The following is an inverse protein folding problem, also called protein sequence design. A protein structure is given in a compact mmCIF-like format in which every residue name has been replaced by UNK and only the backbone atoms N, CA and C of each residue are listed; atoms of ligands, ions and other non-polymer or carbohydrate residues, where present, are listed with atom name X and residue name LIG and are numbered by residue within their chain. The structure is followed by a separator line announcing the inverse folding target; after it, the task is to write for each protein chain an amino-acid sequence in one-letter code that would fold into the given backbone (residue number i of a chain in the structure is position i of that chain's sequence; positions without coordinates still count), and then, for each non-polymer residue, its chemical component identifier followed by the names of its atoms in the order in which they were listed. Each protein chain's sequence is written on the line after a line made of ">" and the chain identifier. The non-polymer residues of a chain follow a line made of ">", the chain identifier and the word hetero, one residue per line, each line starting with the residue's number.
data_IF_820383275481
#
_entry.id   IF_820383275481
#
_cell.length_a   1.000
_cell.length_b   1.000
_cell.length_c   1.000
_cell.angle_alpha   90.00
_cell.angle_beta   90.00
_cell.angle_gamma   90.00
#
_symmetry.space_group_name_H-M   'P 1'
#
loop_
_entity.id
_entity.type
_entity.pdbx_description
1 polymer ?
#
# COMPACT_ATOMS: atom_id res chain seq x y z
N UNK A 1 3.34 -13.39 -21.73
CA UNK A 1 2.88 -12.24 -21.67
C UNK A 1 3.86 -11.73 -21.03
N UNK A 2 4.79 -10.50 -21.24
CA UNK A 2 5.36 -9.54 -20.23
C UNK A 2 4.68 -8.63 -19.11
N UNK A 3 4.65 -9.32 -18.00
CA UNK A 3 4.23 -8.34 -16.85
C UNK A 3 4.81 -7.12 -16.42
N UNK A 4 4.28 -5.96 -16.27
CA UNK A 4 5.25 -4.75 -16.09
C UNK A 4 5.70 -4.75 -14.73
N UNK A 5 7.29 -4.69 -14.89
CA UNK A 5 7.47 -4.67 -13.16
C UNK A 5 7.57 -3.17 -12.94
N UNK A 6 7.60 -3.00 -12.20
CA UNK A 6 7.54 -1.78 -10.87
C UNK A 6 9.34 -1.30 -10.51
N UNK A 7 9.96 -0.94 -10.70
CA UNK A 7 11.10 -0.59 -9.77
C UNK A 7 10.87 -0.14 -8.25
N UNK A 8 11.58 -0.74 -7.26
CA UNK A 8 11.00 -0.89 -5.89
C UNK A 8 12.20 -0.60 -5.23
N UNK A 9 12.28 0.04 -4.23
CA UNK A 9 13.38 0.00 -3.03
C UNK A 9 13.18 -0.67 -1.98
N UNK A 10 13.67 -1.55 -1.27
CA UNK A 10 13.52 -2.22 -0.21
C UNK A 10 14.59 -1.93 1.07
N UNK A 11 13.62 -1.03 1.99
CA UNK A 11 14.10 -0.68 3.31
C UNK A 11 14.36 -1.45 4.14
N UNK A 12 16.13 -1.48 4.20
CA UNK A 12 17.05 -2.28 5.25
C UNK A 12 17.47 -1.68 6.73
N UNK A 13 17.35 0.14 6.70
CA UNK A 13 18.20 0.89 7.93
C UNK A 13 16.76 2.13 8.29
N UNK A 14 16.96 2.51 9.06
CA UNK A 14 16.33 3.54 9.89
C UNK A 14 16.50 4.68 9.26
N UNK A 15 17.97 5.35 8.32
CA UNK A 15 18.02 6.00 7.75
C UNK A 15 17.39 6.27 6.37
N UNK A 16 17.36 5.03 5.81
CA UNK A 16 16.56 4.95 4.62
C UNK A 16 14.94 5.36 4.47
N UNK A 17 14.44 4.69 5.97
CA UNK A 17 13.22 4.86 6.31
C UNK A 17 12.76 6.26 6.30
N UNK A 18 13.56 7.18 7.49
CA UNK A 18 13.44 8.86 7.27
C UNK A 18 13.73 9.40 6.49
N UNK A 19 14.61 9.03 5.11
CA UNK A 19 14.70 9.51 4.06
C UNK A 19 13.17 9.46 3.43
N UNK A 20 12.87 7.90 3.01
CA UNK A 20 11.75 7.75 2.58
C UNK A 20 10.70 8.83 2.85
N UNK A 21 10.29 9.13 4.55
CA UNK A 21 9.31 9.76 4.93
C UNK A 21 9.60 11.14 4.72
N UNK A 22 10.61 11.72 4.12
CA UNK A 22 11.27 12.90 4.30
C UNK A 22 10.76 13.71 2.98
N UNK A 23 10.76 12.37 1.85
CA UNK A 23 10.96 12.54 0.39
C UNK A 23 9.07 12.53 -0.11
N UNK A 24 8.35 11.73 0.87
CA UNK A 24 6.80 11.44 0.70
C UNK A 24 6.31 12.94 1.61
N UNK A 25 7.12 12.85 2.30
CA UNK A 25 6.22 14.48 2.51
C UNK A 25 6.30 15.67 1.91
N UNK A 26 7.28 15.49 0.73
CA UNK A 26 7.65 16.67 0.00
C UNK A 26 6.18 16.33 -1.17
N UNK A 27 5.14 15.58 -1.19
CA UNK A 27 4.41 14.88 -2.21
C UNK A 27 3.44 15.10 -1.88
N UNK A 28 2.27 15.38 -2.90
CA UNK A 28 0.76 15.72 -2.39
C UNK A 28 -0.30 14.27 -2.22
N UNK A 29 0.15 13.29 -2.39
CA UNK A 29 -0.33 12.21 -2.80
C UNK A 29 0.56 10.98 -2.12
N UNK A 30 0.04 10.12 -1.64
CA UNK A 30 0.98 8.77 -1.44
C UNK A 30 0.14 7.81 -1.56
N UNK A 31 -0.11 6.52 -2.41
CA UNK A 31 -0.80 5.13 -2.05
C UNK A 31 0.10 4.17 -0.95
N UNK A 32 -0.66 3.13 -0.47
CA UNK A 32 -0.05 2.65 0.41
C UNK A 32 -1.34 1.20 0.39
N UNK A 33 -0.52 0.37 0.72
CA UNK A 33 -1.38 -1.40 0.64
C UNK A 33 -0.28 -2.20 1.99
N UNK A 34 -1.37 -2.58 2.80
CA UNK A 34 -0.34 -3.75 3.75
C UNK A 34 -0.96 -5.02 3.08
N UNK A 35 0.37 -5.97 3.37
CA UNK A 35 0.44 -7.26 3.17
C UNK A 35 0.33 -7.77 5.02
N UNK A 36 -0.51 -8.76 5.22
CA UNK A 36 -0.70 -9.50 6.71
C UNK A 36 -0.39 -11.37 6.31
N UNK A 37 -0.21 -11.49 7.56
CA UNK A 37 0.31 -13.04 7.77
C UNK A 37 -1.26 -14.14 7.47
N UNK A 38 -1.97 -13.60 6.41
CA UNK A 38 -3.29 -13.78 5.88
C UNK A 38 -4.70 -14.42 6.79
N UNK A 39 -4.40 -13.32 8.12
CA UNK A 39 -5.43 -13.19 9.04
C UNK A 39 -6.29 -12.15 8.79
N UNK A 40 -7.68 -11.90 8.10
CA UNK A 40 -8.14 -11.08 7.42
C UNK A 40 -8.98 -10.27 8.99
N UNK A 41 -8.67 -11.21 9.91
CA UNK A 41 -9.71 -10.58 11.51
C UNK A 41 -8.38 -9.36 12.32
N UNK A 42 -8.08 -8.37 11.81
CA UNK A 42 -7.34 -7.31 12.47
C UNK A 42 -7.38 -7.51 14.11
N UNK A 43 -8.38 -7.56 14.27
CA UNK A 43 -8.28 -8.26 15.84
C UNK A 43 -8.33 -9.13 16.48
N UNK A 44 -7.79 -10.13 16.12
CA UNK A 44 -7.59 -11.49 16.34
C UNK A 44 -5.90 -11.41 16.70
N UNK A 45 -5.11 -12.11 18.09
CA UNK A 45 -3.98 -11.78 18.84
C UNK A 45 -2.78 -11.93 17.30
N UNK A 46 -3.29 -13.09 17.08
CA UNK A 46 -1.94 -13.79 15.82
C UNK A 46 -1.62 -12.98 15.23
N UNK A 47 -2.92 -11.83 14.88
CA UNK A 47 -2.69 -11.36 13.39
C UNK A 47 -1.49 -10.43 13.41
N UNK A 48 -0.95 -10.13 12.50
CA UNK A 48 0.47 -9.43 11.85
C UNK A 48 0.50 -8.73 10.54
N UNK A 49 0.83 -7.83 10.61
CA UNK A 49 1.37 -6.80 9.10
C UNK A 49 2.73 -7.66 8.50
N UNK A 50 2.79 -8.11 8.02
CA UNK A 50 4.24 -9.01 7.20
C UNK A 50 5.17 -7.77 6.29
N UNK A 51 4.69 -6.86 5.65
CA UNK A 51 5.14 -5.72 5.18
C UNK A 51 4.06 -4.38 4.61
N UNK A 52 4.47 -3.56 4.47
CA UNK A 52 3.97 -2.04 3.66
C UNK A 52 4.94 -1.89 2.52
N UNK A 53 3.75 -1.40 1.53
CA UNK A 53 4.22 -1.02 0.05
C UNK A 53 3.70 0.89 0.04
N UNK A 54 4.61 1.32 -0.33
CA UNK A 54 4.70 2.89 -0.39
C UNK A 54 4.71 3.33 -1.41
N UNK A 55 3.82 4.04 -2.18
CA UNK A 55 4.38 4.57 -3.94
C UNK A 55 3.88 6.19 -3.57
N UNK A 56 4.70 7.12 -4.04
CA UNK A 56 4.61 8.99 -4.43
C UNK A 56 4.74 9.06 -5.63
N UNK A 57 5.67 8.45 -6.30
CA UNK A 57 5.99 9.10 -7.95
C UNK A 57 5.53 7.86 -8.59
N UNK A 58 4.47 7.85 -9.50
CA UNK A 58 4.73 6.99 -10.64
C UNK A 58 5.65 6.06 -10.75
N UNK A 59 5.60 4.66 -11.33
CA UNK A 59 6.72 3.86 -11.69
C UNK A 59 7.59 3.46 -11.11
N UNK A 60 7.48 3.88 -9.34
CA UNK A 60 8.49 3.60 -8.57
C UNK A 60 7.42 3.19 -7.26
N UNK A 61 7.91 2.19 -6.30
CA UNK A 61 7.81 1.81 -5.30
C UNK A 61 8.26 1.42 -3.95
N UNK A 62 8.36 1.80 -2.73
CA UNK A 62 9.22 1.67 -1.64
C UNK A 62 8.00 0.39 -0.96
N UNK A 63 8.86 -0.63 -0.21
CA UNK A 63 8.53 -2.35 0.91
C UNK A 63 9.69 -1.43 1.70
N UNK A 64 8.35 -1.34 2.95
CA UNK A 64 9.13 -1.52 4.30
C UNK A 64 8.75 -3.00 5.07
N UNK A 65 9.65 -3.87 5.34
CA UNK A 65 9.57 -4.68 6.15
C UNK A 65 8.92 -5.22 7.14
N UNK A 66 8.64 -6.48 7.63
CA UNK A 66 7.80 -6.36 9.07
C UNK A 66 8.16 -5.76 10.47
N UNK A 67 10.04 -5.74 10.43
CA UNK A 67 10.33 -6.37 11.49
C UNK A 67 10.42 -4.60 12.02
N UNK A 68 10.23 -3.24 11.21
CA UNK A 68 9.91 -1.69 10.90
C UNK A 68 8.85 -1.23 11.75
N UNK A 69 7.65 -2.70 11.02
CA UNK A 69 6.63 -2.05 11.61
C UNK A 69 6.34 -2.42 13.12
N UNK A 70 7.04 -2.92 13.55
CA UNK A 70 6.50 -3.54 14.97
C UNK A 70 8.49 -2.67 15.92
N UNK A 71 8.89 -2.20 15.64
CA UNK A 71 10.10 -1.43 15.79
C UNK A 71 9.73 0.22 16.15
N UNK A 72 9.74 0.79 17.61
CA UNK A 72 9.29 1.90 18.33
C UNK A 72 9.46 3.02 17.39
N UNK A 73 10.99 3.46 17.03
CA UNK A 73 11.51 3.91 16.29
C UNK A 73 10.88 4.70 15.17
N UNK A 74 10.78 3.12 14.03
CA UNK A 74 10.25 2.95 13.07
C UNK A 74 8.57 3.51 12.49
N UNK A 75 8.40 3.08 13.70
CA UNK A 75 6.96 3.84 14.22
C UNK A 75 6.80 5.00 14.40
N UNK A 76 7.37 5.53 15.06
CA UNK A 76 7.03 7.26 15.28
C UNK A 76 7.42 8.04 13.76
N UNK A 77 8.38 7.14 12.89
CA UNK A 77 8.32 8.23 11.60
C UNK A 77 7.15 7.34 10.97
N UNK A 78 6.69 6.65 10.51
CA UNK A 78 5.52 6.19 9.80
C UNK A 78 4.06 6.76 10.21
N UNK A 79 4.37 7.00 11.66
CA UNK A 79 3.46 8.45 12.13
C UNK A 79 3.78 9.42 11.66
N UNK A 80 4.65 10.31 11.06
CA UNK A 80 4.67 11.49 10.32
C UNK A 80 3.74 11.49 9.05
N UNK A 81 4.13 10.47 8.51
CA UNK A 81 3.07 10.14 7.02
C UNK A 81 1.97 10.15 7.16
N UNK A 82 1.13 8.86 7.64
CA UNK A 82 -0.04 8.99 8.39
C UNK A 82 -0.44 9.72 9.18
N UNK A 83 -0.23 10.51 9.82
CA UNK A 83 -0.52 11.58 10.51
C UNK A 83 -0.62 12.78 10.17
N UNK A 84 0.03 13.32 8.88
CA UNK A 84 0.13 14.52 8.39
C UNK A 84 -1.01 14.91 7.57
N UNK A 85 -1.30 16.46 7.80
CA UNK A 85 -2.62 17.57 7.76
C UNK A 85 -2.86 17.49 6.27
N UNK A 86 -1.46 17.57 5.23
CA UNK A 86 -1.48 17.91 4.16
C UNK A 86 -1.18 17.19 2.78
N UNK A 87 -0.89 15.59 3.07
CA UNK A 87 -0.97 14.47 2.34
C UNK A 87 -1.86 14.03 2.55
N UNK A 88 -2.42 13.62 0.84
CA UNK A 88 -3.31 12.68 1.26
C UNK A 88 -3.15 11.06 0.77
N UNK A 89 -2.91 10.24 1.76
CA UNK A 89 -2.96 8.99 1.95
C UNK A 89 -4.37 8.14 1.11
N UNK A 90 -3.82 7.68 0.24
CA UNK A 90 -5.11 6.31 -0.84
C UNK A 90 -4.65 5.17 -0.44
N UNK A 91 -5.56 4.43 -0.22
CA UNK A 91 -5.50 3.21 -0.39
C UNK A 91 -6.53 2.80 -1.27
N UNK A 92 -6.62 1.09 -1.58
CA UNK A 92 -7.97 0.50 -2.05
C UNK A 92 -8.63 -0.59 -1.14
N UNK A 93 -9.69 -0.35 -0.77
CA UNK A 93 -10.14 -0.80 0.32
C UNK A 93 -9.63 -0.41 1.58
N UNK A 94 -9.51 1.21 2.15
CA UNK A 94 -9.06 1.91 2.89
C UNK A 94 -9.36 1.25 4.19
N UNK A 95 -10.30 0.95 4.45
CA UNK A 95 -11.06 0.22 5.63
C UNK A 95 -10.39 -1.02 6.45
N UNK A 96 -9.55 -1.53 5.44
CA UNK A 96 -8.91 -2.78 6.19
C UNK A 96 -7.33 -2.11 6.36
N UNK A 97 -6.46 -1.30 5.57
CA UNK A 97 -5.61 -0.66 6.20
C UNK A 97 -5.08 0.13 7.03
N UNK A 98 -6.76 1.44 6.86
CA UNK A 98 -7.08 1.58 8.42
C UNK A 98 -7.14 0.88 9.68
N UNK A 99 -7.16 -0.39 9.54
CA UNK A 99 -7.61 -0.85 10.97
C UNK A 99 -6.36 -1.45 10.94
N UNK A 100 -5.14 -1.93 10.29
CA UNK A 100 -3.94 -2.61 10.48
C UNK A 100 -2.93 -1.31 11.22
N UNK A 101 -3.55 0.03 10.61
CA UNK A 101 -2.70 1.45 11.17
C UNK A 101 -2.83 1.81 12.52
N UNK A 102 -4.25 1.59 12.85
CA UNK A 102 -4.71 1.68 14.34
C UNK A 102 -3.74 -0.05 15.32
N UNK A 103 -3.88 -1.59 14.38
CA UNK A 103 -3.31 -1.75 15.31
C UNK A 103 -1.88 -1.88 15.40
N UNK A 104 -1.20 -0.94 14.75
CA UNK A 104 0.34 -1.00 14.71
C UNK A 104 0.62 0.18 15.74
N UNK A 105 -0.31 1.07 16.37
CA UNK A 105 -0.56 2.31 17.54
C UNK A 105 -0.53 3.33 16.62
N UNK A 106 -0.96 3.07 15.31
CA UNK A 106 -0.77 4.78 14.24
C UNK A 106 -2.45 5.06 14.74
N UNK A 107 -2.49 6.06 14.96
CA UNK A 107 -4.21 6.91 14.79
C UNK A 107 -4.24 7.57 13.38
N UNK A 108 -4.92 7.09 12.62
CA UNK A 108 -4.21 8.20 11.27
C UNK A 108 -5.36 9.46 11.26
N UNK A 109 -4.79 10.68 10.57
CA UNK A 109 -4.99 11.62 10.48
C UNK A 109 -5.13 12.42 9.42
N UNK A 110 -6.11 13.44 9.24
CA UNK A 110 -5.78 14.23 7.80
C UNK A 110 -6.30 13.59 6.69
N UNK A 111 -5.79 13.79 5.30
CA UNK A 111 -6.65 13.46 4.63
C UNK A 111 -6.62 11.97 3.93
N UNK A 112 -7.83 10.90 3.81
CA UNK A 112 -7.83 9.74 3.24
C UNK A 112 -8.48 9.74 2.13
N UNK A 113 -8.20 8.80 1.16
CA UNK A 113 -8.98 8.79 -0.12
C UNK A 113 -8.86 7.17 -0.33
N UNK A 114 -10.05 6.43 -1.11
CA UNK A 114 -10.23 4.64 -0.68
C UNK A 114 -10.92 4.50 -2.70
N UNK A 115 -9.73 4.31 -3.26
CA UNK A 115 -10.22 3.71 -4.85
C UNK A 115 -11.02 2.98 -5.44
N UNK A 116 -11.43 1.98 -3.85
CA UNK A 116 -12.61 1.38 -4.45
C UNK A 116 -14.07 2.48 -3.90
N UNK A 117 -14.17 2.95 -3.58
CA UNK A 117 -15.31 4.00 -3.23
C UNK A 117 -15.21 4.95 -4.61
N UNK A 118 -14.08 5.23 -5.01
CA UNK A 118 -14.11 6.31 -6.27
C UNK A 118 -14.24 5.58 -7.45
N UNK A 119 -13.99 3.89 -7.89
CA UNK A 119 -14.17 3.12 -8.58
C UNK A 119 -15.82 3.11 -8.28
N UNK A 120 -16.44 2.93 -7.47
CA UNK A 120 -18.39 2.66 -7.26
C UNK A 120 -18.97 3.78 -7.59
N UNK A 121 -18.49 4.70 -7.05
CA UNK A 121 -19.14 6.32 -7.59
C UNK A 121 -18.89 6.86 -9.51
N UNK A 122 -18.18 6.36 -9.78
CA UNK A 122 -17.86 6.19 -10.70
C UNK A 122 -18.97 5.43 -11.90
N UNK A 123 -18.96 4.57 -11.56
CA UNK A 123 -19.81 3.22 -11.56
C UNK A 123 -20.02 1.87 -10.94
N UNK A 124 -21.18 2.43 -10.57
CA UNK A 124 -21.99 1.20 -9.23
C UNK A 124 -22.32 -0.11 -9.82
N UNK A 125 -22.14 -0.47 -11.35
CA UNK A 125 -22.31 -1.70 -11.41
C UNK A 125 -21.39 -2.43 -12.30
N UNK A 126 -20.29 -1.69 -11.85
CA UNK A 126 -18.89 -2.08 -12.45
C UNK A 126 -18.21 -3.06 -10.81
N UNK A 127 -17.67 -4.04 -11.22
CA UNK A 127 -16.78 -5.03 -9.91
C UNK A 127 -15.70 -3.44 -9.58
N UNK A 128 -15.54 -3.59 -8.28
CA UNK A 128 -14.50 -2.97 -7.84
C UNK A 128 -13.56 -3.19 -6.99
N UNK A 129 -13.18 -4.50 -7.19
CA UNK A 129 -12.15 -4.89 -6.40
C UNK A 129 -10.71 -4.65 -7.20
N UNK A 130 -9.37 -4.70 -6.51
CA UNK A 130 -8.21 -3.34 -7.55
C UNK A 130 -8.22 -4.35 -8.46
N UNK A 131 -8.04 -5.71 -8.65
CA UNK A 131 -8.03 -6.00 -10.09
C UNK A 131 -8.57 -6.27 -11.16
N UNK A 132 -10.33 -6.40 -10.80
CA UNK A 132 -11.10 -6.03 -11.76
C UNK A 132 -11.08 -4.29 -12.05
N UNK A 133 -10.98 -2.79 -11.55
CA UNK A 133 -10.36 -2.03 -11.59
C UNK A 133 -8.99 -1.70 -12.80
N UNK A 134 -7.47 -2.44 -12.14
CA UNK A 134 -7.00 -2.78 -12.94
C UNK A 134 -7.16 -3.17 -14.36
N UNK A 135 -8.05 -4.20 -14.75
CA UNK A 135 -8.42 -4.71 -15.53
C UNK A 135 -9.18 -3.49 -16.91
N UNK A 136 -9.68 -2.87 -16.13
CA UNK A 136 -10.43 -2.05 -16.77
C UNK A 136 -9.90 -0.52 -17.09
N UNK A 137 -9.13 -0.32 -16.29
CA UNK A 137 -8.55 1.50 -16.18
C UNK A 137 -6.75 1.22 -16.55
N UNK A 138 -6.47 -0.21 -16.44
CA UNK A 138 -4.99 -0.39 -16.24
C UNK A 138 -4.58 -1.74 -17.09
N UNK A 139 -5.08 -1.68 -18.00
CA UNK A 139 -4.73 -3.30 -18.71
C UNK A 139 -3.50 -3.29 -18.77
N UNK A 140 -2.49 -3.03 -18.85
CA UNK A 140 -1.04 -3.09 -19.07
C UNK A 140 -0.58 -4.01 -18.05
N UNK A 141 -1.36 -3.69 -16.43
CA UNK A 141 -1.18 -4.50 -15.39
C UNK A 141 -2.10 -5.56 -15.50
N UNK A 142 -2.99 -5.94 -16.44
CA UNK A 142 -4.02 -6.69 -16.32
C UNK A 142 -3.37 -8.08 -15.46
N UNK A 143 -3.30 -9.29 -14.47
CA UNK A 143 -3.27 -10.67 -14.01
C UNK A 143 -2.23 -10.34 -13.70
N UNK A 144 -0.84 -9.53 -13.24
CA UNK A 144 0.45 -9.12 -12.21
C UNK A 144 -0.11 -10.11 -11.41
N UNK A 145 -1.23 -10.60 -10.86
CA UNK A 145 -1.16 -11.21 -9.41
C UNK A 145 -1.27 -12.97 -9.68
N UNK A 146 -1.02 -13.56 -11.24
CA UNK A 146 -1.23 -14.62 -11.32
C UNK A 146 -0.12 -16.02 -10.42
N UNK A 147 1.00 -15.16 -10.28
CA UNK A 147 2.21 -15.60 -9.81
C UNK A 147 2.60 -15.66 -8.41
N UNK A 148 1.62 -15.13 -7.55
CA UNK A 148 1.95 -14.88 -6.45
C UNK A 148 1.39 -16.19 -5.20
N UNK A 149 2.14 -16.97 -4.52
CA UNK A 149 1.84 -17.78 -3.86
C UNK A 149 1.72 -17.37 -2.42
N UNK A 150 0.66 -16.85 -1.93
CA UNK A 150 0.25 -16.12 -0.26
C UNK A 150 0.37 -17.13 0.50
N UNK A 151 0.63 -18.84 0.38
CA UNK A 151 0.64 -19.61 1.51
C UNK A 151 2.27 -19.52 1.94
N UNK A 152 3.07 -19.33 1.50
CA UNK A 152 4.64 -19.07 1.63
C UNK A 152 5.18 -17.71 2.21
N UNK A 153 6.61 -17.85 3.04
CA UNK A 153 6.60 -16.67 4.02
C UNK A 153 7.03 -15.18 3.21
N UNK A 154 6.81 -14.40 3.28
CA UNK A 154 7.38 -13.34 2.94
C UNK A 154 8.51 -13.30 1.81
N UNK A 155 8.37 -13.05 0.39
CA UNK A 155 9.57 -13.28 -0.64
C UNK A 155 10.06 -12.58 -1.56
N UNK A 156 10.81 -12.19 -2.46
CA UNK A 156 10.99 -10.98 -3.53
C UNK A 156 9.41 -11.44 -4.39
N UNK A 157 8.58 -12.47 -4.24
CA UNK A 157 7.57 -12.07 -5.44
C UNK A 157 6.27 -11.21 -4.84
N UNK A 158 6.33 -11.25 -3.49
CA UNK A 158 5.50 -11.09 -2.74
C UNK A 158 5.54 -9.36 -2.54
N UNK A 159 7.19 -8.95 -2.73
CA UNK A 159 7.78 -7.72 -2.54
C UNK A 159 6.80 -6.88 -3.86
N UNK A 160 7.32 -7.92 -4.86
CA UNK A 160 6.85 -7.14 -6.23
C UNK A 160 5.28 -7.06 -6.78
N UNK A 161 4.88 -7.90 -6.20
CA UNK A 161 3.14 -8.12 -5.74
C UNK A 161 3.07 -6.74 -5.37
N UNK A 162 3.29 -5.87 -3.94
CA UNK A 162 3.04 -5.56 -3.03
C UNK A 162 3.09 -4.10 -3.97
N UNK A 163 4.54 -3.94 -4.38
CA UNK A 163 5.48 -2.59 -5.04
C UNK A 163 4.37 -2.37 -6.41
N UNK A 164 3.68 -3.53 -6.96
CA UNK A 164 2.79 -3.60 -7.90
C UNK A 164 1.30 -2.55 -7.32
N UNK A 165 0.37 -3.65 -6.71
CA UNK A 165 -0.12 -2.84 -5.82
C UNK A 165 -0.33 -1.75 -5.45
N UNK A 166 0.44 -1.01 -4.50
CA UNK A 166 0.83 0.66 -4.49
C UNK A 166 0.93 1.40 -5.62
N UNK A 167 1.57 0.67 -6.75
CA UNK A 167 1.57 1.84 -7.83
C UNK A 167 0.51 2.00 -8.68
N UNK A 168 -0.56 0.92 -8.88
CA UNK A 168 -1.66 0.77 -9.52
C UNK A 168 -2.55 1.14 -9.05
N UNK A 169 -2.51 1.48 -7.40
CA UNK A 169 -3.49 1.66 -6.61
C UNK A 169 -3.87 3.67 -6.78
N UNK A 170 -2.22 4.42 -6.80
CA UNK A 170 -1.76 5.65 -6.91
C UNK A 170 -2.61 6.48 -8.17
N UNK A 171 -2.15 4.92 -9.48
CA UNK A 171 -2.71 5.33 -10.63
C UNK A 171 -4.06 5.54 -11.24
N UNK A 172 -4.79 4.61 -10.16
CA UNK A 172 -6.32 4.61 -10.30
C UNK A 172 -7.00 5.58 -9.45
N UNK A 173 -6.48 6.44 -8.48
CA UNK A 173 -6.45 7.33 -7.52
C UNK A 173 -6.41 8.51 -8.77
N UNK A 174 -5.46 8.45 -9.62
CA UNK A 174 -5.07 10.16 -10.48
C UNK A 174 -6.00 9.67 -11.84
N UNK A 175 -6.72 8.11 -11.87
CA UNK A 175 -7.52 8.41 -12.98
C UNK A 175 -8.87 8.71 -12.21
N UNK A 176 -9.68 8.45 -11.67
CA UNK A 176 -10.80 8.88 -10.98
C UNK A 176 -10.91 10.27 -10.37
#
# INVERSE_FOLDING_TARGET
>A
FYLPKIPRYEINTYAELEQLVDECLKSEFMSFDFETNNMLQTRHPDFKATCLGICFTPGFSWIIPQWMLYDEDCLIELKRIFCDQKLTKIAHNLSFDYKVLKRLGITPKGRYSCTKILSWLIDENTPNGLKEAVDWYLPDFSGYDYHVDFSKDVDHDLYEYLAIDAHVTLCLYCIF
#
